data_IF_615637226898
#
_entry.id   IF_615637226898
#
_cell.length_a   1.000
_cell.length_b   1.000
_cell.length_c   1.000
_cell.angle_alpha   90.00
_cell.angle_beta   90.00
_cell.angle_gamma   90.00
#
_symmetry.space_group_name_H-M   'P 1'
#
loop_
_entity.id
_entity.type
_entity.pdbx_description
1 polymer ?
#
# COMPACT_ATOMS: atom_id res chain seq x y z
N UNK A 1 16.33 5.01 3.45
CA UNK A 1 16.75 5.43 4.27
C UNK A 1 16.49 7.01 3.00
N UNK A 2 16.68 7.01 1.91
CA UNK A 2 16.21 8.11 0.94
C UNK A 2 14.88 8.37 0.61
N UNK A 3 13.81 6.91 0.98
CA UNK A 3 12.24 7.28 0.56
C UNK A 3 11.50 7.37 2.05
N UNK A 4 11.97 7.31 3.27
CA UNK A 4 11.68 7.82 4.45
C UNK A 4 10.53 9.69 4.34
N UNK A 5 11.81 10.04 3.71
CA UNK A 5 11.50 11.55 3.62
C UNK A 5 10.27 11.68 2.60
N UNK A 6 10.28 10.77 1.50
CA UNK A 6 9.14 10.99 0.55
C UNK A 6 7.97 10.46 0.86
N UNK A 7 7.20 9.85 2.24
CA UNK A 7 6.55 9.86 2.75
C UNK A 7 6.01 10.56 4.05
N UNK A 8 6.77 11.41 4.29
CA UNK A 8 7.12 12.05 5.00
C UNK A 8 7.13 11.82 6.79
N UNK A 9 7.54 10.33 6.95
CA UNK A 9 7.69 9.75 7.79
C UNK A 9 8.65 9.94 9.05
N UNK A 10 8.93 10.06 10.13
CA UNK A 10 9.95 10.98 11.18
C UNK A 10 10.85 9.37 11.64
N UNK A 11 12.23 9.17 11.79
CA UNK A 11 12.79 8.62 12.35
C UNK A 11 12.17 7.23 13.16
N UNK A 12 11.36 8.17 14.29
CA UNK A 12 10.64 7.31 15.29
C UNK A 12 9.47 6.86 14.80
N UNK A 13 8.99 7.22 13.72
CA UNK A 13 7.55 6.39 13.18
C UNK A 13 8.20 4.96 12.65
N UNK A 14 9.23 5.34 11.67
CA UNK A 14 10.23 4.23 10.95
C UNK A 14 10.68 3.02 12.16
N UNK A 15 11.41 3.75 13.53
CA UNK A 15 11.23 2.46 14.35
C UNK A 15 10.26 1.56 14.74
N UNK A 16 9.07 1.94 14.22
CA UNK A 16 7.84 1.19 14.96
C UNK A 16 7.49 0.71 13.98
N UNK A 17 7.90 0.56 12.72
CA UNK A 17 7.61 -0.18 11.58
C UNK A 17 8.44 -1.35 11.22
N UNK A 18 7.80 -2.03 10.51
CA UNK A 18 8.39 -3.77 10.10
C UNK A 18 8.39 -3.24 8.55
N UNK A 19 9.58 -4.43 8.15
CA UNK A 19 10.40 -4.35 6.80
C UNK A 19 8.74 -4.05 5.98
N UNK A 20 7.90 -5.45 6.19
CA UNK A 20 6.97 -5.84 6.22
C UNK A 20 6.02 -4.61 5.00
N UNK A 21 5.89 -3.39 6.14
CA UNK A 21 4.51 -2.39 6.61
C UNK A 21 5.10 -1.33 5.70
N UNK A 22 6.58 -1.28 5.41
CA UNK A 22 7.35 -0.15 4.44
C UNK A 22 7.02 -0.93 3.04
N UNK A 23 7.06 -2.14 2.90
CA UNK A 23 7.14 -2.97 1.49
C UNK A 23 5.31 -2.71 0.74
N UNK A 24 4.50 -2.99 1.83
CA UNK A 24 2.87 -2.27 1.60
C UNK A 24 2.35 -1.31 0.94
N UNK A 25 2.88 -0.41 1.11
CA UNK A 25 3.08 1.25 1.42
C UNK A 25 3.28 1.16 0.12
N UNK A 26 4.52 0.86 -0.28
CA UNK A 26 5.32 1.10 -1.88
C UNK A 26 4.74 0.01 -2.86
N UNK A 27 4.21 -0.64 -2.17
CA UNK A 27 2.98 -1.50 -3.53
C UNK A 27 1.91 -0.88 -3.82
N UNK A 28 1.02 -0.55 -2.50
CA UNK A 28 0.32 0.69 -2.70
C UNK A 28 0.12 1.54 -3.79
N UNK A 29 0.99 2.35 -3.31
CA UNK A 29 1.70 3.87 -4.32
C UNK A 29 1.76 3.12 -5.51
N UNK A 30 2.37 2.25 -5.82
CA UNK A 30 3.20 1.85 -7.32
C UNK A 30 1.34 1.62 -7.81
N UNK A 31 0.90 0.43 -7.14
CA UNK A 31 -1.12 0.34 -7.48
C UNK A 31 -1.80 1.82 -8.00
N UNK A 32 -1.67 2.77 -7.42
CA UNK A 32 -2.24 4.26 -7.83
C UNK A 32 -2.06 4.56 -9.15
N UNK A 33 -1.05 4.44 -9.70
CA UNK A 33 -0.38 4.56 -11.27
C UNK A 33 -0.89 3.28 -11.99
N UNK A 34 -1.25 2.33 -11.53
CA UNK A 34 -1.45 1.15 -12.97
C UNK A 34 -3.03 0.88 -13.25
N UNK A 35 -3.10 0.60 -14.06
CA UNK A 35 -4.33 0.63 -15.43
C UNK A 35 -4.56 -0.68 -15.71
N UNK A 36 -5.45 -1.44 -14.32
CA UNK A 36 -5.73 -2.45 -14.52
C UNK A 36 -6.79 -2.90 -15.70
N UNK A 37 -6.64 -3.91 -16.22
CA UNK A 37 -7.99 -4.33 -17.68
C UNK A 37 -9.41 -4.47 -16.55
N UNK A 38 -9.14 -5.11 -15.51
CA UNK A 38 -10.78 -5.35 -14.90
C UNK A 38 -10.40 -5.16 -13.14
N UNK A 39 -10.89 -4.29 -12.49
CA UNK A 39 -10.96 -4.24 -11.47
C UNK A 39 -12.22 -4.38 -10.42
N UNK A 40 -12.21 -5.13 -9.30
CA UNK A 40 -12.86 -5.68 -8.96
C UNK A 40 -13.93 -4.80 -8.16
N UNK A 41 -15.20 -5.52 -8.33
CA UNK A 41 -16.61 -4.11 -7.98
C UNK A 41 -16.78 -5.28 -5.97
N UNK A 42 -17.37 -4.11 -5.71
CA UNK A 42 -18.46 -4.62 -4.60
C UNK A 42 -18.91 -5.56 -4.52
N UNK A 43 -19.39 -6.03 -5.72
CA UNK A 43 -20.51 -7.00 -5.42
C UNK A 43 -19.56 -8.74 -5.52
N UNK A 44 -18.19 -8.23 -6.39
CA UNK A 44 -16.99 -9.68 -6.53
C UNK A 44 -16.50 -9.94 -5.16
N UNK A 45 -16.49 -8.52 -4.54
CA UNK A 45 -15.61 -9.09 -3.28
C UNK A 45 -17.37 -9.47 -2.33
N UNK A 46 -18.14 -8.98 -2.21
CA UNK A 46 -19.49 -9.62 -1.61
C UNK A 46 -19.76 -11.16 -1.77
N UNK A 47 -19.64 -11.49 -3.16
CA UNK A 47 -19.52 -13.03 -3.26
C UNK A 47 -18.53 -13.82 -2.91
N UNK A 48 -17.29 -13.37 -3.07
CA UNK A 48 -16.16 -13.98 -2.07
C UNK A 48 -16.44 -13.82 -0.68
N UNK A 49 -16.92 -13.00 0.16
CA UNK A 49 -16.86 -13.17 1.34
C UNK A 49 -17.52 -13.40 1.96
N UNK A 50 -19.32 -13.37 1.36
CA UNK A 50 -20.40 -13.42 2.19
C UNK A 50 -21.03 -14.79 1.61
#
# INVERSE_FOLDING_TARGET
MLRCAELGLSAEDLDSMTMGMVYDMLIERANDHEKYNYKATQADIDAFFG
#
